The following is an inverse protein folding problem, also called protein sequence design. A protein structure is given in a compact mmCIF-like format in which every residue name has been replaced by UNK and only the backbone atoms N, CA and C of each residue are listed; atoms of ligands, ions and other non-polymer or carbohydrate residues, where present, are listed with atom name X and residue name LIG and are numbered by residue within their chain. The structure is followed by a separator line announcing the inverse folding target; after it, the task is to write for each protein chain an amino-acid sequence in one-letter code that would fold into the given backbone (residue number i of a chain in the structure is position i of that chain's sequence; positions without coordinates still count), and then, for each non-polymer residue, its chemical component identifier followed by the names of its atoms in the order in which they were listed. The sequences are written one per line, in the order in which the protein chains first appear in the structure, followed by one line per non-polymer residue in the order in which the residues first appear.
data_IF_313715482295
#
_entry.id   IF_313715482295
#
_cell.length_a   1.000
_cell.length_b   1.000
_cell.length_c   1.000
_cell.angle_alpha   90.00
_cell.angle_beta   90.00
_cell.angle_gamma   90.00
#
_symmetry.space_group_name_H-M   'P 1'
#
loop_
_entity.id
_entity.type
_entity.pdbx_description
1 polymer ?
#
# COMPACT_ATOMS: atom_id res chain seq x y z
N UNK A 1 22.32 -11.58 -0.95
CA UNK A 1 22.16 -11.35 0.21
C UNK A 1 23.86 -11.46 0.89
N UNK A 2 24.19 -10.53 1.76
CA UNK A 2 25.16 -11.26 2.64
C UNK A 2 24.03 -12.30 4.00
N UNK A 3 25.20 -13.23 4.32
CA UNK A 3 24.70 -13.85 5.33
C UNK A 3 24.30 -13.18 6.81
N UNK A 4 23.00 -13.65 6.99
CA UNK A 4 22.62 -13.12 8.53
C UNK A 4 23.31 -13.60 9.72
N UNK A 5 23.68 -12.80 10.50
CA UNK A 5 24.18 -13.45 11.79
C UNK A 5 23.49 -13.42 12.81
N UNK A 6 22.35 -14.39 12.67
CA UNK A 6 20.78 -15.00 13.89
C UNK A 6 21.12 -14.87 14.69
N UNK A 7 22.41 -14.97 15.45
CA UNK A 7 23.42 -15.26 17.07
C UNK A 7 23.46 -13.80 17.44
N UNK A 8 23.94 -12.53 16.66
CA UNK A 8 24.09 -11.83 17.17
C UNK A 8 23.23 -10.56 16.32
N UNK A 9 22.30 -10.47 15.93
CA UNK A 9 21.00 -9.10 15.70
C UNK A 9 21.01 -8.36 16.65
N UNK A 10 21.20 -6.82 16.37
CA UNK A 10 20.52 -5.78 17.18
C UNK A 10 19.38 -5.97 18.00
N UNK A 11 19.71 -4.68 19.38
CA UNK A 11 18.58 -5.36 20.43
C UNK A 11 16.87 -4.79 19.36
N UNK A 12 15.89 -5.33 19.32
CA UNK A 12 14.60 -4.53 18.97
C UNK A 12 14.21 -3.30 19.51
N UNK A 13 13.80 -2.40 18.15
CA UNK A 13 13.25 -0.84 18.87
C UNK A 13 11.53 -0.78 19.45
N UNK A 14 11.15 -1.73 19.21
CA UNK A 14 9.72 -1.90 20.20
C UNK A 14 9.46 -1.32 21.42
N UNK A 15 8.65 -0.75 21.66
CA UNK A 15 8.18 -0.20 23.16
C UNK A 15 7.90 -1.21 24.30
N UNK A 16 8.75 -0.65 25.54
CA UNK A 16 8.57 -1.57 26.94
C UNK A 16 7.57 -2.12 26.94
N UNK A 17 6.29 -1.34 26.75
CA UNK A 17 4.64 -1.54 27.24
C UNK A 17 4.31 -1.50 25.98
N UNK A 18 4.41 -2.24 24.73
CA UNK A 18 3.66 -2.36 23.80
C UNK A 18 2.34 -3.04 24.23
N UNK A 19 1.23 -2.31 23.84
CA UNK A 19 0.16 -3.00 24.10
C UNK A 19 -0.42 -4.01 23.07
N UNK A 20 -0.56 -5.14 23.37
CA UNK A 20 -1.72 -6.26 22.32
C UNK A 20 -3.16 -6.81 23.01
N UNK A 21 -3.67 -6.49 21.55
CA UNK A 21 -4.98 -6.74 22.11
C UNK A 21 -5.74 -8.01 20.82
N UNK A 22 -6.34 -9.01 21.80
CA UNK A 22 -7.07 -10.39 21.09
C UNK A 22 -8.49 -10.53 21.12
N UNK A 23 -8.90 -9.81 20.02
CA UNK A 23 -10.80 -9.57 20.03
C UNK A 23 -11.51 -11.11 19.29
N UNK A 24 -12.31 -11.58 19.90
CA UNK A 24 -13.46 -12.25 19.31
C UNK A 24 -13.27 -13.62 19.69
N UNK A 25 -12.29 -14.00 20.38
CA UNK A 25 -12.29 -15.28 20.66
C UNK A 25 -13.01 -15.78 21.75
N UNK A 26 -13.59 -16.78 21.52
CA UNK A 26 -14.38 -17.63 22.76
C UNK A 26 -13.05 -18.44 23.59
N UNK A 27 -12.22 -18.58 23.24
CA UNK A 27 -11.16 -19.75 24.05
C UNK A 27 -9.83 -18.35 24.64
N UNK A 28 -9.84 -18.49 25.31
CA UNK A 28 -8.87 -17.42 26.48
C UNK A 28 -7.56 -18.00 25.90
N UNK A 29 -7.13 -19.31 26.16
CA UNK A 29 -6.07 -20.17 25.38
C UNK A 29 -5.29 -19.73 24.55
N UNK A 30 -6.04 -20.01 23.19
CA UNK A 30 -5.86 -19.99 21.80
C UNK A 30 -5.86 -18.78 21.52
N UNK A 31 -6.47 -17.64 22.08
CA UNK A 31 -6.33 -16.25 22.12
C UNK A 31 -4.81 -15.99 22.88
N UNK A 32 -4.54 -16.03 23.53
CA UNK A 32 -3.13 -15.57 24.50
C UNK A 32 -1.69 -16.63 23.79
N UNK A 33 -2.25 -17.21 23.52
CA UNK A 33 -1.32 -18.03 22.36
C UNK A 33 -1.12 -17.24 21.08
N UNK A 34 -2.12 -17.13 20.28
CA UNK A 34 -2.07 -15.82 18.60
C UNK A 34 -1.13 -14.91 19.04
N UNK A 35 -2.05 -14.59 20.29
CA UNK A 35 -1.14 -12.53 20.84
C UNK A 35 0.31 -13.24 20.95
N UNK A 36 0.70 -14.10 22.07
CA UNK A 36 1.76 -14.22 21.80
C UNK A 36 2.81 -14.67 20.56
N UNK A 37 2.78 -15.46 19.67
CA UNK A 37 3.15 -15.67 18.66
C UNK A 37 3.16 -14.54 17.74
N UNK A 38 2.29 -13.43 17.59
CA UNK A 38 2.39 -12.19 16.73
C UNK A 38 3.45 -11.40 17.62
N UNK A 39 3.16 -11.10 18.75
CA UNK A 39 4.52 -10.13 19.58
C UNK A 39 5.55 -10.85 19.50
N UNK A 40 5.84 -12.07 19.26
CA UNK A 40 7.49 -12.82 19.41
C UNK A 40 7.85 -12.70 17.66
N UNK A 41 6.99 -12.68 17.06
CA UNK A 41 7.51 -12.28 14.96
C UNK A 41 7.78 -10.96 15.14
N UNK A 42 6.75 -9.83 15.74
CA UNK A 42 7.08 -8.52 16.10
C UNK A 42 8.45 -8.54 16.78
N UNK A 43 8.53 -8.93 17.67
CA UNK A 43 9.93 -8.71 17.90
C UNK A 43 11.13 -9.11 17.48
N UNK A 44 10.79 -9.92 17.09
CA UNK A 44 11.88 -10.28 15.88
C UNK A 44 12.49 -9.33 14.37
N UNK A 45 11.05 -8.58 13.89
CA UNK A 45 11.35 -7.67 12.82
C UNK A 45 11.83 -6.76 13.41
N UNK A 46 11.35 -5.91 14.70
CA UNK A 46 11.68 -4.79 15.63
C UNK A 46 13.42 -4.82 15.08
N UNK A 47 14.26 -6.53 15.26
CA UNK A 47 15.43 -6.21 15.09
C UNK A 47 15.79 -5.46 14.13
N UNK A 48 15.45 -5.85 12.45
CA UNK A 48 15.62 -5.31 10.89
C UNK A 48 14.74 -4.46 10.58
N UNK A 49 13.77 -3.84 11.26
CA UNK A 49 12.96 -3.12 10.81
C UNK A 49 13.29 -1.52 12.33
N UNK A 50 13.12 -0.26 11.68
CA UNK A 50 12.36 0.30 13.07
C UNK A 50 11.20 0.62 13.29
N UNK A 51 10.68 0.24 14.50
CA UNK A 51 9.32 -0.22 15.24
C UNK A 51 9.35 0.99 16.42
N UNK A 52 10.11 1.89 16.67
CA UNK A 52 10.05 2.76 18.19
C UNK A 52 8.67 3.63 17.56
N UNK A 53 7.92 3.51 16.94
CA UNK A 53 7.23 4.28 16.56
C UNK A 53 5.70 3.47 16.59
N UNK A 54 5.88 1.97 17.06
CA UNK A 54 4.55 1.22 17.26
C UNK A 54 3.51 1.54 18.15
N UNK A 55 2.00 1.68 18.24
CA UNK A 55 1.33 2.17 19.30
C UNK A 55 1.02 0.81 19.79
N UNK A 56 1.25 -0.15 19.08
CA UNK A 56 0.23 -1.05 19.75
C UNK A 56 -0.29 -1.96 18.83
N UNK A 57 -0.91 -3.16 18.96
CA UNK A 57 -1.58 -4.46 18.19
C UNK A 57 -2.39 -4.89 18.51
N UNK A 58 -3.79 -4.88 17.41
CA UNK A 58 -4.96 -5.20 17.63
C UNK A 58 -4.91 -6.78 16.59
N UNK A 59 -5.69 -7.83 17.13
CA UNK A 59 -5.59 -9.02 16.13
C UNK A 59 -6.94 -9.20 16.77
N UNK A 60 -7.94 -10.06 15.62
CA UNK A 60 -9.50 -9.48 15.41
C UNK A 60 -10.18 -10.62 14.77
N UNK A 61 -10.69 -11.18 15.04
CA UNK A 61 -12.06 -12.29 13.90
C UNK A 61 -12.87 -11.53 13.63
N UNK A 62 -13.19 -10.56 14.06
CA UNK A 62 -13.95 -9.58 13.32
C UNK A 62 -13.18 -8.08 13.03
N UNK A 63 -12.69 -8.19 12.06
CA UNK A 63 -11.62 -7.44 11.17
C UNK A 63 -12.07 -6.04 11.03
N UNK A 64 -13.11 -6.23 10.21
CA UNK A 64 -14.24 -4.82 9.85
C UNK A 64 -14.79 -3.69 11.35
N UNK A 65 -14.77 -4.26 11.94
CA UNK A 65 -15.00 -3.87 13.36
C UNK A 65 -14.01 -3.43 13.72
N UNK A 66 -13.17 -4.21 14.14
CA UNK A 66 -11.39 -3.64 14.88
C UNK A 66 -10.92 -2.27 14.03
N UNK A 67 -11.19 -2.61 12.67
CA UNK A 67 -10.50 -1.30 12.08
C UNK A 67 -11.56 0.20 12.48
N UNK A 68 -12.74 -0.33 12.26
CA UNK A 68 -13.89 1.15 12.55
C UNK A 68 -13.84 1.62 13.87
N UNK A 69 -13.77 0.67 15.14
CA UNK A 69 -13.62 0.77 16.75
C UNK A 69 -12.12 1.84 17.00
N UNK A 70 -11.06 1.59 16.06
CA UNK A 70 -9.68 2.32 16.26
C UNK A 70 -9.48 4.26 16.60
N UNK A 71 -9.50 3.79 18.13
CA UNK A 71 -9.27 5.63 18.15
C UNK A 71 -7.54 5.79 17.82
N UNK A 72 -7.66 6.67 16.27
CA UNK A 72 -6.61 7.34 15.89
C UNK A 72 -6.43 8.53 16.60
N UNK A 73 -7.17 8.98 17.52
CA UNK A 73 -6.39 10.13 18.44
C UNK A 73 -6.28 11.62 17.87
N UNK A 74 -7.30 11.71 16.28
CA UNK A 74 -7.41 12.87 16.14
C UNK A 74 -9.33 13.18 15.53
N UNK A 75 -10.12 14.09 16.61
CA UNK A 75 -11.68 14.04 16.16
C UNK A 75 -11.81 14.43 14.45
N UNK A 76 -13.52 13.89 14.03
CA UNK A 76 -13.28 13.61 12.63
C UNK A 76 -12.97 12.96 11.75
N UNK A 77 -12.30 12.29 12.22
CA UNK A 77 -11.72 11.13 11.42
C UNK A 77 -13.16 10.05 10.67
N UNK A 78 -12.84 10.01 9.54
CA UNK A 78 -13.55 8.47 9.19
C UNK A 78 -13.26 7.30 9.59
N UNK A 79 -14.71 6.50 10.01
CA UNK A 79 -13.96 5.16 10.51
C UNK A 79 -13.31 4.43 9.17
N UNK A 80 -12.04 3.71 9.42
CA UNK A 80 -11.14 2.48 8.69
C UNK A 80 -12.07 1.50 8.14
N UNK A 81 -11.66 1.42 7.06
CA UNK A 81 -12.14 0.72 6.03
C UNK A 81 -11.32 -0.55 5.12
N UNK A 82 -11.20 -2.03 4.75
CA UNK A 82 -10.54 -2.03 3.92
C UNK A 82 -10.69 -2.52 2.66
N UNK A 83 -10.02 -2.57 1.94
CA UNK A 83 -9.65 -2.89 0.69
C UNK A 83 -10.82 -4.05 0.39
N UNK A 84 -11.91 -4.09 -0.40
CA UNK A 84 -12.71 -5.31 -0.31
C UNK A 84 -13.03 -5.59 -1.67
N UNK A 85 -12.16 -5.90 -3.00
CA UNK A 85 -12.41 -6.43 -4.35
C UNK A 85 -11.69 -7.92 -4.73
N UNK A 86 -12.27 -8.20 -6.12
CA UNK A 86 -12.61 -9.80 -6.14
C UNK A 86 -10.47 -9.52 -6.18
N UNK A 87 -10.01 -8.47 -6.62
CA UNK A 87 -9.05 -8.90 -6.76
C UNK A 87 -7.46 -8.36 -6.21
N UNK A 88 -7.70 -7.63 -4.73
CA UNK A 88 -7.61 -7.57 -3.70
C UNK A 88 -8.32 -7.28 -2.27
N UNK A 89 -8.11 -8.21 -1.31
CA UNK A 89 -8.92 -7.96 -0.03
C UNK A 89 -7.41 -7.84 1.01
N UNK A 90 -7.70 -6.61 1.80
CA UNK A 90 -6.96 -6.00 2.24
C UNK A 90 -7.18 -6.87 4.32
N UNK A 91 -6.11 -7.52 4.30
CA UNK A 91 -6.30 -8.68 5.23
C UNK A 91 -5.36 -7.74 6.81
N UNK A 92 -4.60 -7.00 6.83
CA UNK A 92 -4.39 -6.09 7.98
C UNK A 92 -3.88 -5.15 7.34
N UNK A 93 -4.04 -3.90 8.19
CA UNK A 93 -3.61 -2.03 7.97
C UNK A 93 -2.68 -1.93 9.18
N UNK A 94 -1.93 -0.96 8.96
CA UNK A 94 -0.63 0.05 9.81
C UNK A 94 -0.91 1.28 10.15
N UNK A 95 -2.20 1.41 10.42
CA UNK A 95 -3.04 3.23 10.71
C UNK A 95 -2.15 4.10 11.74
N UNK A 96 -2.05 4.99 10.98
CA UNK A 96 -1.45 6.29 12.17
C UNK A 96 -2.43 6.71 13.11
N UNK A 97 -1.29 6.82 14.15
CA UNK A 97 -2.34 7.32 15.09
C UNK A 97 -1.86 8.20 16.04
N UNK A 98 -2.34 9.23 16.81
CA UNK A 98 -2.19 10.58 17.61
C UNK A 98 -2.05 9.70 18.97
N UNK A 99 -0.86 9.91 19.76
CA UNK A 99 -0.89 9.66 21.23
C UNK A 99 0.08 10.61 21.93
N UNK A 100 -0.15 11.74 22.58
CA UNK A 100 0.71 12.42 23.66
C UNK A 100 1.16 13.57 22.47
N UNK A 101 0.49 13.73 21.47
CA UNK A 101 1.59 14.92 20.75
C UNK A 101 2.37 14.25 19.54
N UNK A 102 2.31 12.61 19.64
CA UNK A 102 3.19 12.42 18.49
C UNK A 102 2.64 11.04 18.15
N UNK A 103 2.78 10.99 16.60
CA UNK A 103 2.56 9.84 15.61
C UNK A 103 3.28 8.90 15.62
N UNK A 104 2.00 7.65 15.95
CA UNK A 104 3.05 6.12 15.47
C UNK A 104 1.92 5.53 14.81
N UNK A 105 2.17 4.09 14.71
CA UNK A 105 0.87 3.37 14.42
C UNK A 105 0.93 2.41 14.85
N UNK A 106 -0.79 1.94 14.92
CA UNK A 106 -1.02 0.82 15.34
C UNK A 106 -1.02 -0.10 14.34
N UNK A 107 -1.23 -1.45 14.61
CA UNK A 107 -1.21 -2.42 13.78
C UNK A 107 -2.66 -3.34 13.97
N UNK A 108 -3.73 -3.36 13.21
CA UNK A 108 -4.54 -4.30 12.70
C UNK A 108 -4.51 -5.33 12.29
N UNK A 109 -4.91 -6.60 12.43
CA UNK A 109 -4.77 -7.89 12.27
C UNK A 109 -6.17 -8.60 11.60
N UNK A 110 -6.12 -9.44 10.94
CA UNK A 110 -7.55 -10.30 10.60
C UNK A 110 -6.81 -11.60 11.40
N UNK A 111 -7.47 -11.97 12.28
CA UNK A 111 -7.09 -13.25 12.86
C UNK A 111 -6.97 -14.73 12.07
N UNK A 112 -7.56 -14.75 11.52
CA UNK A 112 -7.88 -15.61 10.46
C UNK A 112 -6.57 -15.85 9.40
N UNK A 113 -5.77 -14.81 9.16
CA UNK A 113 -4.72 -14.94 8.81
C UNK A 113 -3.31 -14.87 9.16
N UNK A 114 -3.66 -14.57 10.46
CA UNK A 114 -2.32 -14.41 11.22
C UNK A 114 -2.61 -15.92 12.22
N UNK A 115 -3.28 -16.90 12.60
CA UNK A 115 -3.93 -17.87 13.25
C UNK A 115 -2.70 -19.10 13.02
N UNK A 116 -2.08 -19.67 11.21
CA UNK A 116 -0.97 -20.33 11.06
C UNK A 116 -0.03 -20.47 11.88
N UNK A 117 0.22 -19.18 12.59
CA UNK A 117 1.26 -19.11 13.34
C UNK A 117 0.94 -20.03 14.63
N UNK A 118 -0.16 -20.50 15.17
CA UNK A 118 -0.21 -21.18 16.48
C UNK A 118 -0.69 -22.73 15.91
N UNK A 119 -1.01 -22.64 14.59
CA UNK A 119 -1.81 -23.99 14.60
C UNK A 119 -0.53 -24.93 14.69
N UNK A 120 -0.76 -26.39 15.29
CA UNK A 120 0.16 -27.03 15.56
C UNK A 120 0.23 -28.26 14.10
N UNK A 121 -0.68 -28.12 13.07
CA UNK A 121 -0.60 -28.88 12.09
C UNK A 121 -0.79 -28.22 11.13
N UNK A 122 -0.86 -26.13 10.98
CA UNK A 122 -1.08 -25.71 9.88
C UNK A 122 0.05 -26.18 9.05
N UNK A 123 -0.28 -25.89 7.68
CA UNK A 123 0.70 -25.83 6.21
C UNK A 123 1.76 -24.85 6.68
N UNK A 124 3.41 -25.27 6.08
CA UNK A 124 4.33 -24.09 6.09
C UNK A 124 3.99 -22.84 5.53
N UNK A 125 3.00 -23.10 4.14
CA UNK A 125 2.76 -21.97 3.81
C UNK A 125 1.91 -21.20 4.30
N UNK A 126 0.83 -21.65 5.17
CA UNK A 126 0.08 -20.91 6.09
C UNK A 126 0.97 -19.93 6.90
N UNK A 127 1.99 -20.59 7.32
CA UNK A 127 2.93 -19.77 8.35
C UNK A 127 3.83 -18.67 7.54
N UNK A 128 4.07 -19.20 6.64
CA UNK A 128 4.90 -18.08 5.74
C UNK A 128 4.02 -16.71 5.43
N UNK A 129 2.50 -17.36 5.12
CA UNK A 129 1.48 -16.01 5.09
C UNK A 129 2.02 -15.09 5.55
N UNK A 130 1.86 -16.13 7.26
CA UNK A 130 1.30 -15.41 8.62
C UNK A 130 2.30 -13.94 8.86
N UNK A 131 3.55 -14.46 8.78
CA UNK A 131 4.83 -14.44 8.71
C UNK A 131 5.18 -13.10 7.60
N UNK A 132 4.55 -13.26 7.00
CA UNK A 132 4.74 -12.24 5.30
C UNK A 132 3.80 -11.12 5.60
N UNK A 133 2.72 -10.99 5.85
CA UNK A 133 1.89 -10.25 6.29
C UNK A 133 2.42 -9.35 7.71
N UNK A 134 2.63 -10.06 8.82
CA UNK A 134 3.45 -9.26 9.96
C UNK A 134 4.57 -8.37 9.58
N UNK A 135 5.51 -8.98 8.76
CA UNK A 135 7.00 -8.69 8.26
C UNK A 135 6.36 -7.06 7.32
N UNK A 136 5.72 -7.29 6.87
CA UNK A 136 5.28 -6.22 5.60
C UNK A 136 4.17 -5.29 6.72
N UNK A 137 3.90 -5.48 7.44
CA UNK A 137 2.91 -4.22 8.06
C UNK A 137 4.08 -3.47 9.53
N UNK A 138 4.67 -4.14 9.79
CA UNK A 138 5.55 -4.05 10.42
C UNK A 138 6.84 -2.90 9.90
N UNK A 139 7.13 -3.45 8.40
CA UNK A 139 7.63 -2.02 7.64
C UNK A 139 7.08 -1.08 7.25
N UNK A 140 5.42 -1.12 7.33
CA UNK A 140 4.88 0.62 6.90
C UNK A 140 5.35 0.98 8.68
N UNK A 141 5.53 0.55 9.20
CA UNK A 141 6.15 1.14 11.09
C UNK A 141 6.64 2.17 10.87
N UNK A 142 7.70 1.80 10.07
CA UNK A 142 9.44 2.08 9.72
C UNK A 142 9.04 3.45 8.80
N UNK A 143 8.50 3.47 7.63
CA UNK A 143 8.00 4.00 6.65
C UNK A 143 7.30 5.43 6.72
N UNK A 144 6.02 4.88 7.69
CA UNK A 144 5.31 6.10 8.61
C UNK A 144 6.18 7.15 9.32
N UNK A 145 7.29 6.22 10.14
CA UNK A 145 8.22 7.47 10.70
C UNK A 145 8.74 8.05 9.58
N UNK A 146 9.68 7.49 9.00
CA UNK A 146 10.33 8.78 7.92
C UNK A 146 9.57 9.26 7.14
N UNK A 147 8.07 8.61 6.78
CA UNK A 147 7.53 10.23 6.15
C UNK A 147 6.91 11.38 6.64
N UNK A 148 6.72 10.63 8.32
CA UNK A 148 6.11 11.98 9.17
C UNK A 148 7.42 12.75 9.39
N UNK A 149 8.74 12.33 9.40
CA UNK A 149 9.66 13.39 9.92
C UNK A 149 10.59 13.91 8.67
N UNK A 150 9.94 13.26 7.48
CA UNK A 150 10.83 14.11 6.06
C UNK A 150 9.65 14.68 5.52
N UNK A 151 8.58 14.15 5.46
CA UNK A 151 7.74 14.63 4.25
C UNK A 151 6.38 15.75 4.86
N UNK A 152 6.45 17.14 4.80
CA UNK A 152 5.46 17.41 5.49
C UNK A 152 4.07 17.19 5.23
N UNK A 153 3.48 16.93 3.72
CA UNK A 153 2.43 16.45 3.25
C UNK A 153 2.11 15.34 3.58
N UNK A 154 2.70 14.69 4.14
CA UNK A 154 2.56 13.37 4.76
C UNK A 154 2.50 12.93 6.19
N UNK A 155 2.65 14.17 6.71
CA UNK A 155 2.21 13.99 8.08
C UNK A 155 1.02 13.74 8.62
N UNK A 156 0.80 13.08 9.66
CA UNK A 156 -0.91 12.69 9.81
C UNK A 156 -1.67 13.69 10.19
N UNK A 157 -2.98 13.80 9.85
CA UNK A 157 -3.15 15.24 10.60
C UNK A 157 -3.14 16.27 8.99
N UNK A 158 -2.27 16.49 8.54
CA UNK A 158 -2.19 17.45 7.27
C UNK A 158 -3.22 17.66 6.58
N UNK A 159 -3.43 18.73 5.89
CA UNK A 159 -4.55 18.76 4.92
C UNK A 159 -3.66 19.21 3.42
N UNK A 160 -3.88 19.21 2.65
CA UNK A 160 -3.26 18.64 1.19
C UNK A 160 -4.05 19.87 0.77
N UNK A 161 -4.22 21.08 0.04
CA UNK A 161 -4.45 22.18 -0.39
C UNK A 161 -4.39 21.74 -1.81
N UNK A 162 -5.67 22.13 -2.20
CA UNK A 162 -6.18 21.92 -3.78
C UNK A 162 -6.82 20.22 -4.16
N UNK A 163 -7.69 19.99 -5.30
CA UNK A 163 -8.20 19.06 -5.53
C UNK A 163 -7.23 17.80 -6.25
N UNK A 164 -6.33 18.05 -7.08
CA UNK A 164 -5.60 17.68 -7.79
C UNK A 164 -4.22 17.11 -6.96
N UNK A 165 -3.39 18.08 -6.35
CA UNK A 165 -2.91 18.04 -5.72
C UNK A 165 -2.78 16.83 -4.26
N UNK A 166 -4.04 17.02 -3.77
CA UNK A 166 -4.56 16.16 -3.02
C UNK A 166 -4.53 14.43 -3.66
N UNK A 167 -5.16 14.22 -5.07
CA UNK A 167 -5.39 13.25 -5.41
C UNK A 167 -3.98 12.44 -5.77
N UNK A 168 -3.07 13.50 -6.46
CA UNK A 168 -1.93 13.03 -7.11
C UNK A 168 -0.96 12.21 -5.87
N UNK A 169 -1.22 13.40 -4.58
CA UNK A 169 -0.28 12.93 -3.86
C UNK A 169 -0.68 11.55 -3.05
N UNK A 170 -1.94 11.20 -2.53
CA UNK A 170 -2.61 10.26 -2.45
C UNK A 170 -1.86 8.72 -3.14
N UNK A 171 -1.65 9.34 -4.75
CA UNK A 171 -1.42 7.78 -5.07
C UNK A 171 0.36 7.92 -5.51
N UNK A 172 1.10 9.36 -5.13
CA UNK A 172 2.67 9.07 -5.30
C UNK A 172 2.75 8.69 -3.09
N UNK A 173 1.73 8.83 -2.58
CA UNK A 173 2.21 8.10 -1.28
C UNK A 173 2.13 6.62 -0.62
N UNK A 174 1.08 6.11 -1.92
CA UNK A 174 0.97 4.80 -1.73
C UNK A 174 1.73 3.78 -2.82
N UNK A 175 2.35 4.77 -4.17
CA UNK A 175 3.34 3.87 -4.55
C UNK A 175 4.54 4.04 -3.93
N UNK A 176 4.95 4.68 -2.66
CA UNK A 176 6.01 4.64 -2.15
C UNK A 176 5.80 3.42 -0.91
N UNK A 177 4.73 3.67 0.08
CA UNK A 177 4.25 2.83 0.95
C UNK A 177 4.98 1.23 0.55
N UNK A 178 3.86 1.07 -0.28
CA UNK A 178 4.28 -0.32 -0.57
C UNK A 178 5.05 -0.53 -1.06
N UNK A 179 5.79 -0.31 -1.98
CA UNK A 179 7.04 -0.93 -2.70
C UNK A 179 8.27 -0.72 -1.46
N UNK A 180 8.29 0.49 -0.50
CA UNK A 180 9.88 0.50 0.64
C UNK A 180 8.87 -0.88 1.46
N UNK A 181 7.30 -0.90 1.99
CA UNK A 181 7.45 -2.07 2.91
C UNK A 181 7.83 -3.35 1.99
N UNK A 182 7.35 -3.81 0.96
CA UNK A 182 7.62 -5.38 0.19
C UNK A 182 9.17 -5.09 0.19
N UNK A 183 9.91 -4.23 0.12
CA UNK A 183 11.48 -3.87 0.14
C UNK A 183 12.09 -4.48 1.00
N UNK A 184 11.59 -3.65 1.99
CA UNK A 184 12.42 -3.75 3.66
C UNK A 184 11.74 -5.55 4.34
N UNK A 185 10.20 -6.18 3.47
CA UNK A 185 9.70 -7.16 4.20
C UNK A 185 10.42 -8.18 3.46
N UNK A 186 10.75 -8.40 2.47
CA UNK A 186 10.72 -9.54 1.54
C UNK A 186 11.68 -10.77 1.98
N UNK A 187 12.31 -10.33 2.84
CA UNK A 187 13.51 -11.48 3.65
C UNK A 187 12.82 -12.56 4.55
N UNK A 188 11.08 -11.53 4.71
CA UNK A 188 10.50 -12.83 5.41
C UNK A 188 9.22 -13.22 4.84
N UNK A 189 9.31 -12.57 3.36
CA UNK A 189 8.23 -12.98 2.55
C UNK A 189 8.58 -13.46 1.04
N UNK A 190 9.04 -14.73 0.95
CA UNK A 190 9.59 -15.05 -0.32
C UNK A 190 8.84 -15.22 -1.00
N UNK A 191 7.76 -15.24 -1.13
CA UNK A 191 6.35 -15.51 -1.66
C UNK A 191 5.78 -14.80 -2.54
N UNK A 192 5.86 -13.44 -1.85
CA UNK A 192 5.31 -12.29 -2.21
C UNK A 192 5.22 -11.85 -3.15
N UNK A 193 6.58 -11.78 -4.10
CA UNK A 193 6.68 -11.35 -5.21
C UNK A 193 6.33 -11.68 -6.46
N UNK A 194 5.71 -13.22 -6.15
CA UNK A 194 5.41 -13.80 -7.22
C UNK A 194 3.98 -13.97 -6.95
N UNK A 195 3.20 -13.80 -5.70
CA UNK A 195 1.70 -13.37 -5.34
C UNK A 195 1.68 -12.20 -6.03
N UNK A 196 2.42 -11.13 -5.94
CA UNK A 196 1.79 -9.81 -6.44
C UNK A 196 1.76 -9.87 -8.27
N UNK A 197 2.64 -10.78 -8.85
CA UNK A 197 3.38 -11.07 -10.01
C UNK A 197 2.10 -11.14 -10.65
N UNK A 198 1.35 -12.43 -9.75
CA UNK A 198 -0.12 -13.20 -10.27
C UNK A 198 -1.29 -11.82 -9.89
N UNK A 199 -1.81 -10.72 -9.04
CA UNK A 199 -2.03 -10.19 -8.85
C UNK A 199 -2.13 -8.65 -10.13
N UNK A 200 -0.45 -8.78 -10.39
CA UNK A 200 -0.19 -7.94 -11.55
C UNK A 200 -0.95 -8.28 -12.90
N UNK A 201 -0.43 -9.49 -13.11
CA UNK A 201 -1.49 -10.07 -14.28
C UNK A 201 -2.94 -9.96 -14.49
N UNK A 202 -3.23 -10.41 -13.15
CA UNK A 202 -4.92 -10.12 -13.10
C UNK A 202 -5.35 -8.62 -13.59
N UNK A 203 -4.84 -7.80 -12.78
CA UNK A 203 -5.20 -6.18 -12.64
C UNK A 203 -4.68 -5.93 -13.76
N UNK A 204 -3.80 -6.04 -14.53
CA UNK A 204 -3.18 -5.22 -15.97
C UNK A 204 -4.12 -5.85 -16.85
N UNK A 205 -4.80 -6.65 -16.92
CA UNK A 205 -5.74 -7.08 -18.06
C UNK A 205 -6.67 -6.94 -18.15
N UNK A 206 -7.23 -5.94 -16.85
CA UNK A 206 -8.61 -5.77 -17.30
C UNK A 206 -8.80 -3.68 -16.57
N UNK A 207 -7.80 -3.71 -16.02
CA UNK A 207 -7.98 -1.98 -15.66
C UNK A 207 -8.57 -1.25 -16.57
N UNK A 208 -7.64 -0.72 -17.66
CA UNK A 208 -7.95 0.09 -18.70
C UNK A 208 -9.40 0.01 -19.48
N UNK A 209 -9.62 -1.23 -19.28
CA UNK A 209 -11.62 -1.28 -20.15
C UNK A 209 -12.17 -1.32 -18.76
N UNK A 210 -12.35 -1.24 -17.93
CA UNK A 210 -12.73 -0.64 -16.35
C UNK A 210 -12.41 0.74 -16.61
N UNK A 211 -12.06 1.39 -16.78
CA UNK A 211 -11.17 2.52 -16.64
C UNK A 211 -11.92 3.59 -18.06
N UNK A 212 -12.22 3.03 -19.38
CA UNK A 212 -13.08 2.98 -20.51
C UNK A 212 -14.45 3.16 -20.37
N UNK A 213 -14.48 2.19 -19.63
CA UNK A 213 -15.88 2.20 -19.23
C UNK A 213 -16.67 2.78 -18.81
N UNK A 214 -15.99 3.60 -17.36
CA UNK A 214 -16.25 4.63 -16.63
C UNK A 214 -16.52 6.01 -17.34
N UNK A 215 -15.20 6.45 -18.10
CA UNK A 215 -15.35 7.26 -19.13
C UNK A 215 -16.25 7.56 -19.86
N UNK A 216 -16.74 6.86 -20.80
CA UNK A 216 -18.23 6.08 -21.89
C UNK A 216 -19.40 6.63 -20.90
N UNK A 217 -19.59 5.86 -19.35
CA UNK A 217 -20.54 6.36 -18.81
C UNK A 217 -20.74 7.87 -18.61
N UNK A 218 -19.54 8.79 -18.10
CA UNK A 218 -19.18 9.71 -17.88
C UNK A 218 -19.81 10.93 -19.01
N UNK A 219 -19.99 10.18 -20.26
CA UNK A 219 -20.02 10.68 -21.62
C UNK A 219 -21.86 11.16 -21.48
N UNK A 220 -22.55 9.95 -20.58
CA UNK A 220 -23.77 10.39 -20.67
C UNK A 220 -24.30 11.28 -18.81
N UNK A 221 -23.47 10.48 -18.62
CA UNK A 221 -24.47 11.70 -16.95
C UNK A 221 -23.23 12.64 -16.88
N UNK A 222 -22.42 13.17 -16.97
CA UNK A 222 -21.59 14.33 -16.84
C UNK A 222 -21.25 14.50 -15.62
N UNK A 223 -21.36 13.97 -14.81
CA UNK A 223 -20.50 14.19 -13.01
C UNK A 223 -18.98 13.43 -13.27
N UNK A 224 -18.65 14.74 -12.67
CA UNK A 224 -17.08 14.61 -12.75
C UNK A 224 -16.29 13.69 -11.84
N UNK A 225 -17.42 13.46 -10.42
CA UNK A 225 -16.88 13.41 -9.28
C UNK A 225 -16.92 11.82 -9.09
N UNK A 226 -18.16 11.55 -9.43
CA UNK A 226 -17.80 9.74 -10.40
C UNK A 226 -17.39 9.42 -11.64
N UNK A 227 -16.87 9.95 -12.46
CA UNK A 227 -16.21 9.55 -13.07
C UNK A 227 -14.89 9.91 -12.59
N UNK A 228 -14.07 10.32 -11.46
CA UNK A 228 -12.73 10.45 -10.95
C UNK A 228 -12.85 8.80 -10.18
N UNK A 229 -14.00 9.00 -9.15
CA UNK A 229 -14.31 7.71 -8.58
C UNK A 229 -14.45 6.24 -9.36
N UNK A 230 -14.66 6.24 -10.59
CA UNK A 230 -14.95 5.31 -11.01
C UNK A 230 -13.52 4.87 -11.54
N UNK A 231 -12.99 5.60 -13.03
CA UNK A 231 -11.97 5.40 -13.54
C UNK A 231 -10.56 5.72 -12.84
N UNK A 232 -10.41 6.17 -12.44
CA UNK A 232 -9.59 6.74 -11.11
C UNK A 232 -8.91 5.35 -10.65
N UNK A 233 -10.05 4.71 -9.43
CA UNK A 233 -9.22 3.31 -9.10
C UNK A 233 -9.08 1.97 -10.02
N UNK A 234 -9.61 2.53 -10.89
CA UNK A 234 -8.84 1.44 -12.10
C UNK A 234 -7.78 1.84 -12.94
N UNK A 235 -7.35 3.60 -12.84
CA UNK A 235 -6.01 3.60 -13.67
C UNK A 235 -4.96 3.20 -12.72
N UNK A 236 -5.26 3.45 -11.37
CA UNK A 236 -4.11 3.59 -10.70
C UNK A 236 -3.83 2.49 -9.89
N UNK A 237 -5.18 1.21 -9.90
CA UNK A 237 -4.72 -0.54 -9.16
C UNK A 237 -3.68 -1.00 -9.37
N UNK A 238 -3.02 -0.86 -11.39
CA UNK A 238 -2.22 -1.36 -11.65
C UNK A 238 -1.02 -1.22 -11.45
N UNK A 239 -0.94 0.47 -11.18
CA UNK A 239 0.50 1.05 -10.90
C UNK A 239 0.50 0.82 -9.26
N UNK A 240 -0.05 0.78 -8.35
CA UNK A 240 -0.29 0.30 -6.64
C UNK A 240 0.41 -1.27 -6.77
N UNK A 241 -0.03 -1.98 -7.61
CA UNK A 241 0.34 -3.19 -7.67
C UNK A 241 1.60 -3.41 -8.32
N UNK A 242 2.04 -2.97 -9.21
CA UNK A 242 3.52 -2.33 -9.65
C UNK A 242 4.42 -2.20 -8.18
N UNK A 243 4.04 -0.93 -7.71
CA UNK A 243 4.73 -0.65 -6.35
C UNK A 243 5.06 -2.09 -5.66
N UNK A 244 4.00 -2.75 -5.27
CA UNK A 244 4.11 -4.06 -4.64
C UNK A 244 5.27 -4.64 -5.25
N UNK A 245 4.88 -5.27 -6.60
CA UNK A 245 5.97 -6.29 -7.29
C UNK A 245 7.29 -5.62 -7.50
N UNK A 246 7.23 -4.52 -7.26
CA UNK A 246 9.09 -3.88 -7.47
C UNK A 246 9.88 -3.92 -6.35
N UNK A 247 8.76 -3.39 -5.28
CA UNK A 247 9.48 -3.80 -3.93
C UNK A 247 10.12 -5.39 -3.41
N UNK A 248 9.48 -6.02 -3.87
CA UNK A 248 9.55 -7.66 -3.87
C UNK A 248 10.95 -8.52 -4.26
N UNK A 249 10.28 -7.39 -5.85
CA UNK A 249 11.89 -7.67 -7.32
C UNK A 249 13.17 -7.30 -5.99
N UNK A 250 13.09 -5.84 -5.88
CA UNK A 250 13.81 -5.30 -5.26
C UNK A 250 14.77 -6.09 -4.32
N UNK A 251 14.10 -6.71 -3.34
CA UNK A 251 14.04 -7.43 -2.07
C UNK A 251 14.58 -8.68 -2.12
N UNK A 252 14.15 -9.25 -2.83
CA UNK A 252 14.72 -10.42 -3.40
C UNK A 252 15.86 -10.51 -4.26
N UNK A 253 16.31 -9.27 -4.97
CA UNK A 253 17.32 -8.70 -5.75
C UNK A 253 17.02 -9.55 -7.50
N UNK A 254 15.65 -10.23 -7.89
CA UNK A 254 15.09 -10.56 -8.94
C UNK A 254 15.32 -9.15 -10.04
N UNK A 255 15.35 -9.57 -10.94
CA UNK A 255 14.98 -8.94 -12.17
C UNK A 255 13.79 -9.13 -13.26
N UNK A 256 13.76 -8.44 -14.28
CA UNK A 256 12.42 -8.52 -15.30
C UNK A 256 12.62 -10.65 -15.23
N UNK A 257 14.00 -10.67 -15.94
CA UNK A 257 14.47 -12.10 -16.35
C UNK A 257 13.57 -13.33 -15.41
N UNK A 258 13.87 -12.87 -14.32
CA UNK A 258 13.27 -13.50 -12.97
C UNK A 258 11.84 -14.07 -13.20
N UNK A 259 10.81 -13.34 -13.87
CA UNK A 259 9.71 -13.03 -13.95
C UNK A 259 9.15 -12.79 -15.05
N UNK A 260 9.57 -13.38 -16.33
CA UNK A 260 9.07 -13.46 -17.80
C UNK A 260 8.01 -13.52 -18.10
N UNK A 261 7.10 -14.22 -17.58
CA UNK A 261 5.76 -14.29 -17.69
C UNK A 261 4.76 -12.76 -17.59
N UNK A 262 5.39 -12.40 -15.88
CA UNK A 262 4.77 -11.03 -15.51
C UNK A 262 4.96 -9.99 -16.31
N UNK A 263 6.59 -9.60 -16.63
CA UNK A 263 6.72 -8.69 -17.71
C UNK A 263 6.16 -8.66 -19.12
N UNK A 264 6.04 -10.08 -19.63
CA UNK A 264 5.39 -9.81 -21.04
C UNK A 264 3.71 -9.73 -20.69
N UNK A 265 3.06 -9.93 -19.44
CA UNK A 265 1.65 -9.25 -19.51
C UNK A 265 1.61 -7.71 -19.19
N UNK A 266 2.43 -7.34 -18.88
CA UNK A 266 2.55 -5.62 -18.26
C UNK A 266 2.90 -4.71 -20.05
N UNK A 267 3.71 -5.62 -21.34
CA UNK A 267 3.88 -5.11 -22.08
C UNK A 267 2.87 -5.40 -23.10
N UNK A 268 2.18 -6.42 -22.96
CA UNK A 268 1.25 -6.85 -24.10
C UNK A 268 0.18 -6.16 -23.48
N UNK A 269 -0.23 -5.29 -22.28
CA UNK A 269 -1.12 -4.24 -21.65
C UNK A 269 -0.72 -2.90 -21.71
N UNK A 270 0.56 -2.65 -22.73
CA UNK A 270 0.65 -1.53 -22.35
C UNK A 270 1.36 -0.47 -21.65
N UNK A 271 1.46 -1.21 -20.15
CA UNK A 271 1.81 -0.54 -19.16
C UNK A 271 3.39 -0.50 -18.90
N UNK A 272 4.77 -0.93 -19.84
CA UNK A 272 5.85 -1.26 -19.56
C UNK A 272 6.73 0.53 -19.47
N UNK A 273 6.23 0.93 -20.31
CA UNK A 273 6.66 2.60 -20.16
C UNK A 273 6.52 2.99 -18.11
N UNK A 274 4.90 2.96 -18.26
CA UNK A 274 4.85 3.58 -16.82
C UNK A 274 5.37 2.46 -15.51
N UNK A 275 5.74 1.50 -16.03
CA UNK A 275 5.94 0.58 -14.61
C UNK A 275 7.69 0.40 -14.94
N UNK A 276 8.53 0.89 -16.02
CA UNK A 276 10.02 0.79 -15.66
C UNK A 276 10.41 2.55 -14.84
N UNK A 277 9.30 3.24 -15.41
CA UNK A 277 9.61 4.70 -14.83
C UNK A 277 9.44 4.72 -13.34
N UNK A 278 8.28 4.06 -12.76
CA UNK A 278 7.68 4.21 -11.78
C UNK A 278 9.00 3.34 -11.16
N UNK A 279 9.73 2.09 -11.50
CA UNK A 279 10.86 1.71 -10.55
C UNK A 279 12.10 2.38 -10.58
N UNK A 280 12.74 3.20 -11.78
CA UNK A 280 13.55 4.14 -11.21
C UNK A 280 13.18 5.21 -10.50
N UNK A 281 11.93 5.44 -10.26
CA UNK A 281 11.65 6.49 -9.17
C UNK A 281 11.65 5.81 -8.14
N UNK A 282 11.11 4.99 -7.45
CA UNK A 282 11.14 4.14 -6.31
C UNK A 282 12.37 3.67 -6.01
N UNK A 283 13.31 3.64 -6.49
CA UNK A 283 15.10 2.93 -6.25
C UNK A 283 15.73 4.37 -6.03
N UNK A 284 15.40 5.37 -7.13
CA UNK A 284 16.01 6.37 -6.61
C UNK A 284 15.78 7.43 -5.31
N UNK A 285 14.48 7.00 -4.74
CA UNK A 285 14.12 7.31 -3.83
C UNK A 285 14.11 6.30 -2.08
N UNK A 286 14.41 5.24 -2.69
CA UNK A 286 14.60 3.81 -1.71
C UNK A 286 16.55 4.86 -1.76
N UNK A 287 17.02 4.90 -2.46
CA UNK A 287 18.48 5.11 -2.23
C UNK A 287 19.12 5.99 -1.44
N UNK A 288 18.18 7.54 -1.71
CA UNK A 288 17.66 8.69 -0.89
C UNK A 288 17.49 8.94 0.56
N UNK A 289 16.93 7.76 0.77
CA UNK A 289 15.92 8.02 2.22
C UNK A 289 16.45 8.15 3.43
N UNK A 290 17.41 8.50 3.54
CA UNK A 290 18.24 8.80 4.67
C UNK A 290 18.82 10.24 4.35
N UNK A 291 18.82 11.04 3.30
CA UNK A 291 18.74 12.00 3.27
C UNK A 291 17.99 12.99 2.89
N UNK A 292 16.82 12.62 2.68
CA UNK A 292 15.36 14.02 3.01
C UNK A 292 15.36 14.67 3.67
N UNK A 293 15.02 16.15 3.25
CA UNK A 293 14.73 16.86 4.18
C UNK A 293 13.42 18.29 3.59
N UNK A 294 13.01 18.09 4.77
CA UNK A 294 11.56 18.45 4.77
C UNK A 294 11.39 20.00 3.94
N UNK A 295 11.88 20.46 3.30
CA UNK A 295 12.28 21.67 2.55
C UNK A 295 12.46 21.32 1.33
N UNK A 296 12.68 19.86 0.80
CA UNK A 296 12.67 19.25 -0.73
C UNK A 296 11.53 18.64 -0.76
N UNK A 297 10.87 19.13 -2.22
CA UNK A 297 9.45 18.39 -2.36
C UNK A 297 10.01 17.36 -2.65
N UNK A 298 10.52 15.86 -1.98
CA UNK A 298 10.64 14.87 -2.20
C UNK A 298 9.78 13.90 -3.00
N UNK A 299 8.19 13.91 -2.58
CA UNK A 299 7.13 13.10 -3.50
C UNK A 299 7.22 14.17 -5.01
N UNK A 300 7.73 15.04 -5.09
CA UNK A 300 7.09 15.73 -6.69
C UNK A 300 7.21 14.77 -7.96
N UNK A 301 8.64 14.04 -7.66
CA UNK A 301 7.93 12.93 -9.17
C UNK A 301 7.41 11.58 -9.29
N UNK A 302 6.98 11.07 -8.09
CA UNK A 302 5.87 10.84 -7.85
C UNK A 302 4.54 10.98 -8.23
N UNK A 303 4.15 12.22 -7.69
CA UNK A 303 3.37 13.66 -8.02
C UNK A 303 3.05 13.85 -9.60
N UNK A 304 4.40 14.01 -10.24
CA UNK A 304 4.63 14.19 -11.70
C UNK A 304 3.80 12.50 -12.32
N UNK A 305 4.58 11.78 -12.01
CA UNK A 305 4.12 10.54 -12.40
C UNK A 305 2.77 9.84 -12.04
N UNK A 306 1.92 10.75 -11.29
CA UNK A 306 0.91 10.31 -11.40
C UNK A 306 -0.26 10.93 -11.88
N UNK A 307 0.21 12.26 -12.64
CA UNK A 307 -0.49 12.91 -13.30
C UNK A 307 -0.89 12.30 -14.81
N UNK A 308 1.17 11.71 -15.16
CA UNK A 308 0.99 10.84 -16.47
C UNK A 308 0.08 9.34 -16.51
N UNK A 309 0.17 8.87 -15.57
CA UNK A 309 -1.00 8.05 -15.23
C UNK A 309 -2.69 7.97 -15.45
N UNK A 310 -2.85 9.26 -14.95
CA UNK A 310 -3.98 9.83 -15.23
C UNK A 310 -4.05 10.16 -16.90
N UNK A 311 -3.42 11.04 -17.17
CA UNK A 311 -2.48 11.65 -19.15
C UNK A 311 -3.46 10.37 -19.98
N UNK A 312 -2.53 9.22 -19.72
CA UNK A 312 -2.20 7.90 -20.34
C UNK A 312 -3.98 7.68 -20.11
N UNK A 313 -4.23 7.27 -19.12
CA UNK A 313 -5.81 6.69 -18.71
C UNK A 313 -7.09 7.58 -19.00
N UNK A 314 -6.57 8.77 -20.05
CA UNK A 314 -7.54 9.80 -21.01
C UNK A 314 -8.39 10.49 -19.95
N UNK A 315 -7.52 11.09 -18.44
CA UNK A 315 -8.05 12.24 -17.53
C UNK A 315 -7.01 12.97 -17.47
N UNK A 316 -7.13 14.18 -17.68
CA UNK A 316 -6.07 15.66 -17.65
C UNK A 316 -6.38 16.34 -16.84
N UNK A 317 -5.87 16.45 -15.53
CA UNK A 317 -5.97 17.56 -14.67
C UNK A 317 -5.70 19.13 -15.09
N UNK A 318 -6.19 19.93 -15.07
CA UNK A 318 -5.82 21.24 -14.87
C UNK A 318 -6.18 21.93 -14.04
N UNK A 319 -5.36 22.48 -13.06
CA UNK A 319 -5.49 23.72 -12.13
C UNK A 319 -5.95 24.80 -12.56
N UNK A 320 -6.25 25.26 -12.31
CA UNK A 320 -6.56 27.40 -12.54
C UNK A 320 -5.88 28.35 -11.36
N UNK A 321 -4.91 29.35 -12.07
CA UNK A 321 -4.47 29.98 -10.76
C UNK A 321 -5.17 30.54 -9.29
N UNK A 322 -6.01 30.33 -9.52
CA UNK A 322 -7.96 30.42 -8.35
C UNK A 322 -7.85 29.20 -8.15
N UNK A 323 -6.98 27.84 -7.75
CA UNK A 323 -7.32 26.55 -7.44
C UNK A 323 -8.69 26.06 -7.95
N UNK A 324 -9.17 26.63 -8.71
CA UNK A 324 -10.02 25.59 -9.59
C UNK A 324 -9.67 24.43 -10.35
N UNK A 325 -9.98 23.25 -10.14
CA UNK A 325 -9.33 22.24 -10.91
C UNK A 325 -10.80 21.93 -12.41
N UNK A 326 -10.19 21.65 -13.04
CA UNK A 326 -10.98 20.96 -14.43
C UNK A 326 -10.12 19.91 -14.53
N UNK A 327 -11.20 18.54 -15.17
CA UNK A 327 -10.51 17.48 -15.93
C UNK A 327 -10.97 17.62 -16.78
N UNK A 328 -9.99 17.66 -18.25
CA UNK A 328 -10.20 17.59 -19.69
C UNK A 328 -10.51 15.88 -20.02
N UNK A 329 -11.24 15.56 -20.55
CA UNK A 329 -11.55 13.99 -21.41
C UNK A 329 -12.04 13.81 -22.60
N UNK A 330 -10.60 13.69 -23.20
CA UNK A 330 -10.26 13.62 -24.80
C UNK A 330 -10.92 12.83 -25.31
N UNK A 331 -11.97 12.84 -26.44
CA UNK A 331 -12.18 11.61 -27.42
C UNK A 331 -11.66 10.81 -27.55
N UNK A 332 -11.77 9.30 -27.55
CA UNK A 332 -11.05 8.02 -28.19
C UNK A 332 -12.23 7.00 -28.85
N UNK A 333 -11.16 6.52 -29.60
CA UNK A 333 -12.67 5.42 -30.11
C UNK A 333 -12.44 4.02 -28.96
N UNK A 334 -11.95 4.32 -27.75
CA UNK A 334 -11.79 3.18 -27.08
C UNK A 334 -13.16 3.96 -25.75
N UNK A 335 -13.05 5.03 -25.70
CA UNK A 335 -13.97 6.07 -24.74
C UNK A 335 -15.25 6.24 -25.57
N UNK A 336 -15.35 6.55 -26.80
CA UNK A 336 -17.05 6.29 -27.55
C UNK A 336 -17.59 5.69 -27.26
N UNK A 337 -19.23 6.65 -27.00
CA UNK A 337 -20.13 5.21 -27.16
C UNK A 337 -20.50 4.64 -28.06
N UNK A 338 -20.51 3.54 -28.38
CA UNK A 338 -20.78 2.23 -29.33
C UNK A 338 -21.87 2.93 -30.17
N UNK A 339 -21.34 3.37 -31.33
CA UNK A 339 -22.82 3.92 -32.54
C UNK A 339 -23.81 3.17 -32.28
N UNK A 340 -25.02 3.44 -31.57
CA UNK A 340 -26.71 2.54 -32.19
C UNK A 340 -26.58 2.02 -33.45
N UNK A 341 -25.96 1.72 -34.13
CA UNK A 341 -26.47 1.02 -35.72
C UNK A 341 -27.88 0.57 -35.05
N UNK A 342 -29.32 1.57 -35.49
CA UNK A 342 -30.32 1.53 -35.65
C UNK A 342 -30.82 0.32 -36.90
#
# INVERSE_FOLDING_TARGET
MTEIDWDNLPPTTIPTDLGLTVKGFENEEGARELGHAVLDAIRLFGRFMNLSTLDGVTVAIDYDQALADLDRGLPGLRPLTRSNTAEMQGVAMSPAVMRDGQVKTHLVFNAQMVAGLTADIAAEEDKAAAIGIIAHECAHVQVTAQKEAAIPEARFGTRIEGYERSVMFQIAEVCWDEYAACRMSALFNRQQTRYHGESMIGTVAIARDRANAAIKAYRTHADIDQLVGEAGPALVQPIKIGAYLLGGMDGEGFDWTDVPGIRAAIVNAGYDDLIDELHAILRELWDSQGAWDPSIATFEPLIDFAHEVFADGGLIFHTEDDGRCHIDVPFSSETMPNAFYH
#
